data_IF_757170784083
#
_entry.id   IF_757170784083
#
_cell.length_a   1.000
_cell.length_b   1.000
_cell.length_c   1.000
_cell.angle_alpha   90.00
_cell.angle_beta   90.00
_cell.angle_gamma   90.00
#
_symmetry.space_group_name_H-M   'P 1'
#
loop_
_entity.id
_entity.type
_entity.pdbx_description
1 polymer ?
#
# COMPACT_ATOMS: atom_id res chain seq x y z
N UNK A 1 -4.06 -0.73 2.66
CA UNK A 1 -4.47 -1.45 1.95
C UNK A 1 -4.54 -1.18 0.40
N UNK A 2 -4.32 -1.93 -0.96
CA UNK A 2 -4.33 -1.80 -1.58
C UNK A 2 -5.66 -1.47 -1.90
N UNK A 3 -5.50 0.10 -2.82
CA UNK A 3 -7.15 0.61 -3.36
C UNK A 3 -6.82 0.40 -4.90
N UNK A 4 -5.71 0.88 -5.25
CA UNK A 4 -5.68 0.64 -6.72
C UNK A 4 -4.11 0.91 -6.98
N UNK A 5 -3.71 0.17 -7.98
CA UNK A 5 -2.51 0.32 -8.62
C UNK A 5 -2.10 1.86 -8.52
N UNK A 6 -2.87 2.65 -9.46
CA UNK A 6 -2.31 3.63 -9.68
C UNK A 6 -1.58 4.53 -8.18
N UNK A 7 -2.68 4.72 -7.37
CA UNK A 7 -2.65 4.96 -5.75
C UNK A 7 -1.20 4.41 -5.14
N UNK A 8 -1.08 3.05 -5.24
CA UNK A 8 -0.15 2.80 -4.63
C UNK A 8 1.44 2.90 -4.93
N UNK A 9 1.39 3.23 -6.67
CA UNK A 9 2.65 3.79 -7.54
C UNK A 9 2.69 5.41 -7.05
N UNK A 10 1.99 5.94 -7.15
CA UNK A 10 1.98 7.22 -6.52
C UNK A 10 2.77 7.52 -5.58
N UNK A 11 2.32 6.75 -4.47
CA UNK A 11 2.75 7.20 -3.01
C UNK A 11 4.18 6.45 -2.80
N UNK A 12 4.10 5.18 -3.45
CA UNK A 12 5.69 4.63 -3.55
C UNK A 12 6.67 5.20 -3.98
N UNK A 13 6.50 5.95 -5.38
CA UNK A 13 7.25 6.80 -5.86
C UNK A 13 7.76 8.16 -5.32
N UNK A 14 6.69 8.55 -4.70
CA UNK A 14 6.80 9.97 -3.79
C UNK A 14 8.02 9.77 -2.26
N UNK A 15 7.72 8.40 -1.75
CA UNK A 15 8.20 8.26 -0.72
C UNK A 15 9.55 7.79 -0.74
N UNK A 16 9.78 7.03 -1.91
CA UNK A 16 11.08 6.96 -2.56
C UNK A 16 12.24 7.51 -2.33
N UNK A 17 11.92 8.48 -3.06
CA UNK A 17 12.51 9.96 -3.55
C UNK A 17 12.61 10.39 -2.63
N UNK A 18 12.09 11.09 -1.74
CA UNK A 18 12.29 11.43 -0.26
C UNK A 18 12.91 10.85 0.28
N UNK A 19 12.71 9.42 0.85
CA UNK A 19 13.77 8.91 1.38
C UNK A 19 15.30 8.54 1.06
N UNK A 20 15.46 8.40 -0.58
CA UNK A 20 16.46 8.70 -1.12
C UNK A 20 17.43 9.68 -1.04
N UNK A 21 16.83 11.20 -0.86
CA UNK A 21 17.52 12.08 -0.45
C UNK A 21 17.98 12.55 0.48
N UNK A 22 17.87 11.37 1.77
CA UNK A 22 18.01 11.18 3.15
C UNK A 22 19.17 10.44 3.34
N UNK A 23 19.19 9.45 2.43
CA UNK A 23 20.15 8.17 2.65
C UNK A 23 19.37 7.33 3.53
N UNK A 24 17.94 6.85 3.34
CA UNK A 24 16.95 5.90 4.13
C UNK A 24 16.67 4.76 3.08
N UNK A 25 16.69 3.28 3.99
CA UNK A 25 16.61 2.38 2.76
C UNK A 25 14.90 2.69 3.18
N UNK A 26 14.00 2.94 2.13
CA UNK A 26 12.94 2.47 1.96
C UNK A 26 12.16 1.42 1.64
N UNK A 27 11.01 0.85 1.88
CA UNK A 27 10.23 -0.12 1.19
C UNK A 27 8.85 -0.38 1.13
N UNK A 28 8.15 -0.01 0.16
CA UNK A 28 6.68 0.25 -0.12
C UNK A 28 6.38 -1.25 0.87
N UNK A 29 5.12 -1.05 1.28
CA UNK A 29 4.41 -1.89 1.96
C UNK A 29 2.76 -1.59 1.83
N UNK A 30 2.14 -2.59 1.36
CA UNK A 30 0.51 -2.50 1.33
C UNK A 30 0.07 -3.91 1.09
N UNK A 31 -0.72 -4.34 2.23
CA UNK A 31 -2.02 -5.76 2.45
C UNK A 31 -2.79 -5.66 1.05
N UNK A 32 -2.71 -6.57 0.28
CA UNK A 32 -3.63 -7.02 -0.71
C UNK A 32 -5.33 -7.26 0.05
N UNK A 33 -4.82 -7.43 1.38
CA UNK A 33 -6.20 -8.34 1.74
C UNK A 33 -5.84 -7.58 3.54
N UNK A 34 -6.86 -7.22 3.96
CA UNK A 34 -6.99 -6.75 5.66
C UNK A 34 -8.48 -7.78 6.23
N UNK A 35 -7.84 -8.92 6.18
CA UNK A 35 -8.40 -10.05 6.59
C UNK A 35 -8.96 -9.77 8.14
N UNK A 36 -8.72 -8.95 9.14
CA UNK A 36 -9.29 -8.68 10.71
C UNK A 36 -9.86 -7.41 10.71
N UNK A 37 -10.88 -7.10 9.70
CA UNK A 37 -11.94 -5.87 9.93
C UNK A 37 -12.86 -6.20 10.65
N UNK A 38 -13.05 -5.44 12.07
CA UNK A 38 -14.06 -5.69 12.72
C UNK A 38 -15.59 -5.53 12.07
N UNK A 39 -15.77 -4.88 11.15
CA UNK A 39 -16.94 -4.55 10.51
C UNK A 39 -16.75 -5.10 9.28
N UNK A 40 -17.88 -6.00 8.69
CA UNK A 40 -17.83 -6.78 7.69
C UNK A 40 -18.49 -5.52 6.23
N UNK A 41 -18.87 -4.77 7.12
CA UNK A 41 -18.92 -3.84 5.54
C UNK A 41 -17.58 -3.00 5.29
N UNK A 42 -16.61 -3.33 5.76
CA UNK A 42 -15.70 -2.56 5.54
C UNK A 42 -14.47 -3.05 4.73
N UNK A 43 -14.17 -2.18 3.17
CA UNK A 43 -13.23 -2.78 2.17
C UNK A 43 -12.06 -3.33 2.65
N UNK A 44 -11.79 -4.21 2.14
CA UNK A 44 -10.55 -5.56 2.90
C UNK A 44 -9.53 -5.71 1.78
N UNK A 45 -9.55 -5.02 0.51
CA UNK A 45 -8.37 -4.90 -0.60
C UNK A 45 -8.86 -5.68 -1.86
N UNK A 46 -8.09 -5.61 -2.86
CA UNK A 46 -8.36 -6.68 -4.03
C UNK A 46 -8.85 -8.56 -4.04
N UNK A 47 -7.36 -8.89 -3.08
CA UNK A 47 -7.78 -10.42 -2.92
C UNK A 47 -6.54 -10.83 -3.56
N UNK A 48 -5.69 -11.97 -3.11
CA UNK A 48 -4.49 -12.44 -3.97
C UNK A 48 -4.35 -12.57 -5.45
N UNK A 49 -5.53 -13.03 -5.64
CA UNK A 49 -5.53 -13.21 -7.72
C UNK A 49 -5.73 -12.12 -8.45
N UNK A 50 -5.81 -10.62 -7.86
CA UNK A 50 -6.35 -9.66 -8.50
C UNK A 50 -5.35 -8.82 -9.27
#
# INVERSE_FOLDING_TARGET
VIETEALCLKIARSLKRSCDALGITYVFKASFDKANRTSAKSKRGPGLDA
#
